data_IF_580295804982
#
_entry.id   IF_580295804982
#
_cell.length_a   1.000
_cell.length_b   1.000
_cell.length_c   1.000
_cell.angle_alpha   90.00
_cell.angle_beta   90.00
_cell.angle_gamma   90.00
#
_symmetry.space_group_name_H-M   'P 1'
#
loop_
_entity.id
_entity.type
_entity.pdbx_description
1 polymer ?
#
# COMPACT_ATOMS: atom_id res chain seq x y z
N UNK A 1 0.44 -38.32 -10.38
CA UNK A 1 0.13 -36.65 -10.32
C UNK A 1 -0.11 -36.60 -8.92
N UNK A 2 1.43 -35.28 -8.59
CA UNK A 2 1.72 -35.31 -7.51
C UNK A 2 0.71 -34.40 -6.80
N UNK A 3 0.41 -34.04 -5.54
CA UNK A 3 -0.71 -33.17 -4.77
C UNK A 3 0.24 -32.07 -5.05
N UNK A 4 -0.36 -30.81 -5.84
CA UNK A 4 -0.27 -29.87 -5.74
C UNK A 4 -0.46 -28.74 -5.03
N UNK A 5 -1.27 -28.95 -4.04
CA UNK A 5 -2.44 -28.53 -3.33
C UNK A 5 -1.67 -27.62 -2.19
N UNK A 6 0.10 -28.16 -1.70
CA UNK A 6 1.19 -27.68 -1.01
C UNK A 6 2.42 -26.99 -1.96
N UNK A 7 1.62 -26.80 -3.00
CA UNK A 7 3.14 -25.83 -4.29
C UNK A 7 3.38 -24.73 -3.69
N UNK A 8 2.54 -23.93 -3.18
CA UNK A 8 2.81 -22.43 -2.77
C UNK A 8 2.33 -22.49 -1.24
N UNK A 9 2.93 -21.91 -0.22
CA UNK A 9 2.74 -21.56 1.13
C UNK A 9 2.32 -20.32 1.35
N UNK A 10 0.58 -20.46 1.71
CA UNK A 10 -0.09 -18.89 2.07
C UNK A 10 0.92 -18.12 3.03
N UNK A 11 1.16 -16.90 2.21
CA UNK A 11 1.69 -15.56 3.40
C UNK A 11 3.21 -15.47 3.06
N UNK A 12 3.65 -16.36 2.05
CA UNK A 12 5.10 -16.14 1.26
C UNK A 12 4.89 -15.67 -0.06
N UNK A 13 5.99 -15.27 -0.76
CA UNK A 13 5.95 -14.42 -1.64
C UNK A 13 6.80 -15.83 -2.85
N UNK A 14 6.01 -16.06 -3.70
CA UNK A 14 6.76 -17.00 -4.90
C UNK A 14 7.38 -16.27 -6.21
N UNK A 15 8.14 -15.86 -6.39
CA UNK A 15 8.50 -15.80 -8.07
C UNK A 15 9.07 -16.68 -8.72
N UNK A 16 8.38 -16.70 -9.59
CA UNK A 16 8.93 -17.42 -10.94
C UNK A 16 9.41 -16.72 -11.83
N UNK A 17 10.80 -16.55 -11.86
CA UNK A 17 11.41 -16.20 -13.12
C UNK A 17 11.92 -16.67 -14.52
N UNK A 18 11.82 -15.84 -15.39
CA UNK A 18 11.50 -17.01 -17.10
C UNK A 18 12.73 -16.99 -16.91
N UNK A 19 13.90 -16.28 -16.60
CA UNK A 19 15.38 -16.50 -17.48
C UNK A 19 16.18 -15.38 -16.30
N UNK A 20 17.47 -15.54 -16.43
CA UNK A 20 18.28 -15.30 -15.33
C UNK A 20 19.09 -16.48 -14.36
N UNK A 21 19.74 -16.00 -13.38
CA UNK A 21 20.51 -17.11 -12.78
C UNK A 21 19.18 -18.11 -11.90
N UNK A 22 18.35 -17.27 -11.29
CA UNK A 22 17.47 -18.24 -10.72
C UNK A 22 16.09 -18.29 -11.82
N UNK A 23 16.20 -18.24 -13.15
CA UNK A 23 14.88 -18.29 -14.40
C UNK A 23 14.66 -20.27 -14.15
N UNK A 24 13.40 -20.49 -14.40
CA UNK A 24 13.09 -21.86 -14.58
C UNK A 24 13.60 -22.33 -15.70
N UNK A 25 14.45 -21.81 -16.92
CA UNK A 25 14.78 -22.58 -17.83
C UNK A 25 16.06 -23.13 -17.45
N UNK A 26 16.73 -22.80 -16.37
CA UNK A 26 17.92 -23.25 -15.61
C UNK A 26 17.60 -24.70 -15.30
N UNK A 27 16.48 -25.11 -14.96
CA UNK A 27 15.78 -26.25 -13.86
C UNK A 27 15.93 -27.48 -15.10
N UNK A 28 15.73 -27.25 -16.67
CA UNK A 28 15.71 -27.90 -17.82
C UNK A 28 16.67 -28.40 -18.30
N UNK A 29 16.69 -29.19 -18.96
CA UNK A 29 18.42 -30.04 -19.54
C UNK A 29 17.89 -29.17 -20.89
N UNK A 30 18.62 -28.98 -21.73
CA UNK A 30 18.97 -28.74 -22.64
C UNK A 30 18.45 -29.41 -24.07
N UNK A 31 18.06 -30.52 -24.32
CA UNK A 31 17.34 -31.31 -24.70
C UNK A 31 15.94 -31.51 -24.29
N UNK A 32 15.46 -31.42 -23.74
CA UNK A 32 14.08 -30.85 -23.22
C UNK A 32 13.89 -29.82 -23.54
N UNK A 33 14.38 -28.59 -23.65
CA UNK A 33 14.00 -27.30 -24.29
C UNK A 33 13.96 -27.51 -25.88
N UNK A 34 14.88 -27.81 -26.42
CA UNK A 34 15.20 -28.15 -27.81
C UNK A 34 14.24 -28.76 -28.29
N UNK A 35 13.70 -30.16 -27.47
CA UNK A 35 12.42 -30.40 -28.37
C UNK A 35 10.97 -30.12 -27.96
N UNK A 36 10.67 -29.16 -26.57
CA UNK A 36 9.80 -28.85 -26.39
C UNK A 36 9.80 -27.50 -27.00
N UNK A 37 10.25 -26.77 -27.64
CA UNK A 37 10.78 -25.55 -28.51
C UNK A 37 10.98 -25.82 -29.70
N UNK A 38 11.57 -27.11 -30.34
CA UNK A 38 11.71 -27.16 -32.12
C UNK A 38 12.67 -26.78 -32.47
N UNK A 39 13.86 -26.59 -31.88
CA UNK A 39 15.12 -25.27 -31.97
C UNK A 39 16.47 -26.75 -31.48
N UNK A 40 17.09 -25.71 -32.56
CA UNK A 40 18.56 -26.74 -32.39
C UNK A 40 19.17 -26.16 -30.86
N UNK A 41 20.25 -27.44 -31.04
CA UNK A 41 21.28 -27.44 -29.54
C UNK A 41 21.70 -26.00 -28.72
N UNK A 42 22.18 -24.72 -29.89
CA UNK A 42 22.81 -23.98 -29.98
C UNK A 42 21.38 -22.61 -29.42
N UNK A 43 20.91 -22.67 -29.90
CA UNK A 43 19.63 -21.60 -29.75
C UNK A 43 19.05 -22.08 -28.22
N UNK A 44 18.72 -23.56 -27.77
CA UNK A 44 18.66 -24.09 -26.91
C UNK A 44 19.61 -24.07 -25.08
N UNK A 45 21.20 -23.75 -25.77
CA UNK A 45 21.70 -23.36 -24.79
C UNK A 45 21.99 -21.73 -24.61
N UNK A 46 21.77 -21.32 -25.59
CA UNK A 46 21.39 -19.87 -25.33
C UNK A 46 20.12 -19.25 -24.92
N UNK A 47 19.17 -19.63 -24.85
CA UNK A 47 17.90 -19.67 -24.04
C UNK A 47 18.25 -20.33 -22.12
N UNK A 48 18.83 -20.85 -22.11
CA UNK A 48 19.24 -21.52 -20.97
C UNK A 48 19.78 -20.59 -20.04
N UNK A 49 20.89 -20.31 -20.43
CA UNK A 49 22.10 -19.97 -20.23
C UNK A 49 23.26 -18.44 -20.69
N UNK A 50 22.53 -17.87 -21.20
CA UNK A 50 23.10 -16.76 -21.93
C UNK A 50 22.38 -15.17 -20.70
N UNK A 51 21.73 -14.69 -20.14
CA UNK A 51 21.26 -14.28 -18.91
C UNK A 51 21.51 -14.93 -17.39
N UNK A 52 22.75 -13.78 -16.98
CA UNK A 52 23.09 -14.62 -15.76
C UNK A 52 22.80 -13.25 -14.85
N UNK A 53 21.97 -12.07 -15.08
CA UNK A 53 21.27 -11.36 -14.38
C UNK A 53 20.87 -12.29 -13.54
N UNK A 54 20.22 -10.86 -12.48
CA UNK A 54 19.46 -11.31 -11.13
C UNK A 54 18.13 -10.49 -11.18
N UNK A 55 17.26 -10.67 -11.41
CA UNK A 55 15.82 -9.74 -11.55
C UNK A 55 15.88 -8.89 -12.42
N UNK A 56 16.67 -7.67 -11.74
CA UNK A 56 16.75 -6.02 -13.11
C UNK A 56 18.10 -6.51 -13.45
N UNK A 57 18.18 -6.64 -15.17
CA UNK A 57 18.74 -6.44 -16.29
C UNK A 57 18.83 -5.23 -17.21
N UNK A 58 20.41 -5.00 -16.82
CA UNK A 58 20.82 -3.38 -17.64
C UNK A 58 20.94 -3.92 -18.76
N UNK A 59 20.17 -2.74 -19.57
CA UNK A 59 20.42 -3.22 -21.41
C UNK A 59 21.28 -2.25 -21.85
N UNK A 60 21.62 -2.58 -22.94
CA UNK A 60 22.23 -1.25 -23.70
C UNK A 60 21.90 -0.68 -24.28
N UNK A 61 22.51 0.95 -24.51
CA UNK A 61 21.97 2.44 -24.90
C UNK A 61 21.33 2.22 -26.18
N UNK A 62 21.19 1.23 -27.19
CA UNK A 62 21.55 0.33 -28.23
C UNK A 62 19.73 0.08 -28.75
N UNK A 63 19.12 -0.97 -27.16
CA UNK A 63 18.29 -1.16 -27.55
C UNK A 63 17.10 -0.63 -27.56
N UNK A 64 16.57 -0.76 -28.21
CA UNK A 64 14.64 0.26 -27.82
C UNK A 64 13.71 -0.54 -28.09
N UNK A 65 12.98 -0.38 -27.21
CA UNK A 65 11.73 -1.26 -26.33
C UNK A 65 10.59 -0.38 -27.39
N UNK A 66 9.70 -1.68 -27.64
CA UNK A 66 8.41 -1.04 -28.58
C UNK A 66 7.43 -0.43 -27.59
N UNK A 67 7.10 1.05 -28.38
CA UNK A 67 6.19 1.71 -27.91
C UNK A 67 5.05 1.04 -27.38
N UNK A 68 4.65 1.39 -25.52
CA UNK A 68 3.78 1.14 -25.09
C UNK A 68 2.17 1.28 -25.93
N UNK A 69 1.63 0.19 -26.09
CA UNK A 69 -0.25 0.22 -26.60
C UNK A 69 -0.95 0.99 -25.30
N UNK A 70 -1.49 1.85 -24.97
CA UNK A 70 -2.40 3.02 -24.36
C UNK A 70 -3.78 1.77 -23.99
N UNK A 71 -4.07 1.11 -24.39
CA UNK A 71 -5.29 -0.12 -23.97
C UNK A 71 -4.94 -0.77 -22.74
N UNK A 72 -3.27 -1.14 -23.02
CA UNK A 72 -2.64 -2.40 -21.54
C UNK A 72 -2.72 -1.42 -20.15
N UNK A 73 -2.64 -0.15 -20.51
CA UNK A 73 -2.43 0.45 -19.03
C UNK A 73 -3.84 0.52 -18.38
N UNK A 74 -4.93 0.77 -19.42
CA UNK A 74 -6.41 1.09 -18.89
C UNK A 74 -6.68 -0.07 -17.75
N UNK A 75 -6.74 0.66 -16.61
CA UNK A 75 -7.13 0.14 -15.11
C UNK A 75 -6.45 -0.82 -14.22
N UNK A 76 -4.93 -0.81 -14.96
CA UNK A 76 -3.52 -1.87 -14.66
C UNK A 76 -2.80 -0.56 -14.09
N UNK A 77 -2.57 0.40 -14.47
CA UNK A 77 -1.65 1.39 -13.79
C UNK A 77 -2.25 3.20 -14.21
N UNK A 78 -2.52 3.07 -12.91
CA UNK A 78 -2.87 4.38 -12.44
C UNK A 78 -2.53 5.48 -12.30
N UNK A 79 -2.60 7.02 -12.07
CA UNK A 79 -1.68 7.64 -11.50
C UNK A 79 -2.54 7.94 -9.73
N UNK A 80 -1.87 7.95 -8.87
CA UNK A 80 -2.69 8.59 -7.32
C UNK A 80 -4.05 9.62 -7.50
N UNK A 81 -3.86 10.34 -8.39
CA UNK A 81 -4.29 11.50 -8.55
C UNK A 81 -5.95 10.84 -9.32
N UNK A 82 -5.51 9.88 -10.23
CA UNK A 82 -6.65 9.60 -10.67
C UNK A 82 -7.40 8.09 -10.69
N UNK A 83 -7.13 7.78 -9.21
CA UNK A 83 -8.15 6.11 -9.41
C UNK A 83 -9.12 6.88 -8.62
N UNK A 84 -10.25 6.18 -8.78
CA UNK A 84 -11.77 6.24 -8.36
C UNK A 84 -11.91 5.42 -7.11
N UNK A 85 -12.97 6.32 -6.24
CA UNK A 85 -13.68 5.61 -5.26
C UNK A 85 -14.76 4.97 -5.47
N UNK A 86 -14.39 3.71 -5.41
CA UNK A 86 -15.74 2.68 -5.50
C UNK A 86 -16.89 2.23 -4.18
N UNK A 87 -17.89 2.26 -3.61
CA UNK A 87 -18.57 2.55 -3.00
C UNK A 87 -19.37 0.85 -2.82
N UNK A 88 -19.39 0.09 -1.92
CA UNK A 88 -20.33 -1.21 -1.56
C UNK A 88 -19.03 -2.09 -0.94
N UNK A 89 -19.10 -2.95 0.51
CA UNK A 89 -18.54 -3.84 1.25
C UNK A 89 -19.04 -4.56 1.59
N UNK A 90 -18.44 -5.57 1.49
CA UNK A 90 -18.32 -7.17 2.18
C UNK A 90 -16.65 -6.68 2.62
N UNK A 91 -16.13 -7.54 3.97
CA UNK A 91 -14.44 -7.57 4.78
C UNK A 91 -14.13 -6.15 4.27
N UNK A 92 -13.35 -5.59 5.49
CA UNK A 92 -12.68 -4.70 5.78
C UNK A 92 -10.98 -4.84 5.45
N UNK A 93 -10.05 -4.36 5.20
CA UNK A 93 -8.65 -4.77 5.28
C UNK A 93 -7.99 -3.89 5.91
N UNK A 94 -6.50 -4.10 5.93
CA UNK A 94 -5.43 -3.57 6.99
C UNK A 94 -4.64 -2.33 6.25
N UNK A 95 -3.94 -1.25 6.33
CA UNK A 95 -3.44 0.12 5.64
C UNK A 95 -2.31 -0.24 6.13
N UNK A 96 -1.43 -0.15 4.58
CA UNK A 96 0.11 0.23 4.82
C UNK A 96 0.17 0.93 3.95
N UNK A 97 0.94 1.58 5.00
CA UNK A 97 1.54 3.13 4.39
C UNK A 97 3.24 3.27 4.44
N UNK A 98 3.78 3.63 3.44
CA UNK A 98 4.79 4.22 3.26
C UNK A 98 4.90 5.58 2.90
N UNK A 99 6.20 5.74 3.43
CA UNK A 99 6.68 8.00 3.78
C UNK A 99 7.68 8.39 2.61
N UNK A 100 7.09 8.61 1.66
CA UNK A 100 8.06 9.17 0.25
C UNK A 100 9.15 10.33 0.64
N UNK A 101 8.27 11.47 1.27
CA UNK A 101 9.65 12.43 1.38
C UNK A 101 9.05 13.34 2.78
N UNK A 102 9.80 14.47 3.34
CA UNK A 102 9.30 14.76 4.74
C UNK A 102 9.35 13.66 5.91
N UNK A 103 8.69 14.42 7.31
CA UNK A 103 8.94 13.61 8.46
C UNK A 103 7.99 14.38 9.43
N UNK A 104 7.83 13.58 10.34
CA UNK A 104 6.60 13.72 11.32
C UNK A 104 6.31 12.89 12.35
N UNK A 105 5.48 12.88 13.28
CA UNK A 105 5.17 12.30 14.23
C UNK A 105 4.11 11.38 13.83
N UNK A 106 3.91 9.99 14.04
CA UNK A 106 2.76 9.04 13.87
C UNK A 106 2.58 8.19 15.24
N UNK A 107 1.05 8.29 15.55
CA UNK A 107 0.52 7.23 16.51
C UNK A 107 -0.11 6.33 16.17
N UNK A 108 -0.05 5.49 16.42
CA UNK A 108 -1.29 4.09 16.45
C UNK A 108 -2.01 3.50 17.63
N UNK A 109 -3.10 3.82 18.06
CA UNK A 109 -4.03 3.27 19.19
C UNK A 109 -4.87 1.45 18.74
N UNK A 110 -4.59 1.11 19.60
CA UNK A 110 -4.84 -0.40 19.53
C UNK A 110 -6.48 0.09 19.93
N UNK A 111 -7.53 -1.22 19.31
CA UNK A 111 -9.06 -1.48 19.44
C UNK A 111 -9.03 -1.68 21.30
N UNK A 112 -7.89 -1.81 22.32
CA UNK A 112 -8.50 -1.69 23.90
C UNK A 112 -7.75 -0.34 23.93
N UNK A 113 -7.42 0.68 23.71
CA UNK A 113 -7.42 1.81 23.66
C UNK A 113 -6.29 2.15 24.11
N UNK A 114 -5.72 1.50 23.69
CA UNK A 114 -3.91 1.59 24.27
C UNK A 114 -2.53 1.79 23.16
N UNK A 115 -2.09 3.22 22.95
CA UNK A 115 -1.05 3.38 22.39
C UNK A 115 0.14 2.38 22.00
N UNK A 116 -0.01 1.69 20.93
CA UNK A 116 0.48 0.48 20.24
C UNK A 116 2.06 0.78 19.91
N UNK A 117 2.01 2.51 18.81
CA UNK A 117 2.86 3.05 18.38
C UNK A 117 2.89 4.69 18.52
N UNK A 118 4.42 5.34 18.79
CA UNK A 118 4.48 6.56 18.76
C UNK A 118 5.99 6.77 18.60
N UNK A 119 6.08 6.84 16.93
CA UNK A 119 7.14 7.46 16.55
C UNK A 119 7.55 8.81 15.34
N UNK A 120 8.72 8.97 15.01
CA UNK A 120 9.12 10.13 14.29
C UNK A 120 9.41 8.85 12.79
N UNK A 121 8.63 9.47 12.16
CA UNK A 121 8.51 8.99 10.43
C UNK A 121 9.74 9.69 9.48
N UNK A 122 10.24 9.40 8.57
CA UNK A 122 10.99 9.79 7.66
C UNK A 122 10.68 8.83 6.32
N UNK A 123 11.25 9.44 5.07
CA UNK A 123 11.38 8.67 4.18
C UNK A 123 12.13 7.26 4.12
N UNK A 124 11.09 6.12 3.58
CA UNK A 124 11.76 4.96 3.92
C UNK A 124 10.98 4.06 4.69
N UNK A 125 10.19 4.70 5.52
CA UNK A 125 9.82 4.10 6.63
C UNK A 125 8.59 3.18 5.77
N UNK A 126 8.30 2.15 6.29
CA UNK A 126 7.16 1.48 6.02
C UNK A 126 6.35 0.85 7.30
N UNK A 127 5.20 1.67 7.43
CA UNK A 127 4.03 1.51 8.77
C UNK A 127 2.51 0.74 8.05
N UNK A 128 2.42 -0.83 8.97
CA UNK A 128 1.32 -1.11 8.68
C UNK A 128 0.51 -0.43 10.23
N UNK A 129 -0.86 -0.42 9.85
CA UNK A 129 -1.97 -0.20 10.81
C UNK A 129 -3.07 -1.49 10.22
N UNK A 130 -2.94 -2.11 11.34
CA UNK A 130 -4.24 -3.16 11.42
C UNK A 130 -5.94 -2.34 11.23
N UNK A 131 -6.36 -3.29 10.99
CA UNK A 131 -7.69 -3.13 10.95
C UNK A 131 -8.40 -2.65 12.95
N UNK A 132 -9.24 -1.00 12.24
CA UNK A 132 -9.71 -0.73 13.49
C UNK A 132 -9.10 -0.24 14.41
N UNK A 133 -7.77 0.23 13.96
CA UNK A 133 -6.83 1.19 14.43
C UNK A 133 -6.95 2.10 14.42
N UNK A 134 -6.50 3.08 15.39
CA UNK A 134 -6.61 4.69 14.84
C UNK A 134 -5.29 4.82 14.77
N UNK A 135 -4.75 5.80 13.67
CA UNK A 135 -3.67 6.37 13.25
C UNK A 135 -4.14 7.95 13.53
N UNK A 136 -2.82 9.23 13.69
CA UNK A 136 -2.92 9.90 13.93
C UNK A 136 -1.46 10.28 12.95
N UNK A 137 -1.43 11.76 12.27
CA UNK A 137 -0.25 11.91 11.63
C UNK A 137 -0.13 13.96 11.70
N UNK A 138 1.30 14.13 12.08
CA UNK A 138 1.46 14.95 12.30
C UNK A 138 2.82 15.48 11.11
N UNK A 139 3.23 15.74 10.77
CA UNK A 139 3.89 16.86 9.89
C UNK A 139 5.01 17.85 10.52
N UNK A 140 6.02 17.35 10.18
CA UNK A 140 6.83 18.23 10.62
C UNK A 140 7.37 19.74 9.23
N UNK A 141 7.65 20.57 9.75
CA UNK A 141 7.83 22.01 9.18
C UNK A 141 7.97 21.94 7.73
N UNK A 142 8.43 20.67 7.32
CA UNK A 142 9.24 20.45 5.89
C UNK A 142 8.22 19.62 5.76
N UNK A 143 7.20 19.46 5.78
CA UNK A 143 6.02 18.32 5.42
C UNK A 143 6.13 16.82 5.82
N UNK A 144 5.07 16.52 5.25
CA UNK A 144 4.72 14.78 5.30
C UNK A 144 4.30 14.18 3.98
N UNK A 145 5.16 13.50 3.03
CA UNK A 145 3.91 12.67 2.36
C UNK A 145 4.33 11.36 2.22
N UNK A 146 3.04 10.67 2.17
CA UNK A 146 3.11 9.00 1.45
C UNK A 146 1.94 8.80 0.86
N UNK A 147 2.23 7.29 0.59
CA UNK A 147 0.69 7.03 -0.01
C UNK A 147 0.61 5.48 0.61
N UNK A 148 -0.59 4.65 0.63
CA UNK A 148 -0.73 3.87 1.53
C UNK A 148 -1.32 2.55 0.11
N UNK A 149 -1.44 1.77 0.53
CA UNK A 149 -1.67 0.34 0.06
C UNK A 149 -2.99 0.01 0.81
N UNK A 150 -4.31 -0.46 0.66
CA UNK A 150 -5.21 -1.19 1.58
C UNK A 150 -5.93 -2.47 1.11
N UNK A 151 -5.51 -3.36 1.46
CA UNK A 151 -6.27 -4.79 1.74
C UNK A 151 -7.20 -4.91 1.30
N UNK A 152 -7.99 -4.07 0.87
CA UNK A 152 -9.84 -3.91 1.22
C UNK A 152 -9.82 -3.17 -0.72
N UNK A 153 -10.28 -3.59 -1.43
CA UNK A 153 -10.61 -2.68 -2.71
C UNK A 153 -11.63 -0.97 -2.43
N UNK A 154 -12.37 -1.15 -1.50
CA UNK A 154 -12.97 -0.54 -1.40
C UNK A 154 -12.93 -0.05 0.02
N UNK A 155 -12.48 1.34 0.75
CA UNK A 155 -12.18 1.53 2.26
C UNK A 155 -12.73 2.32 2.48
N UNK A 156 -13.50 2.34 3.97
CA UNK A 156 -14.68 3.25 4.33
C UNK A 156 -13.43 3.58 5.47
N UNK A 157 -13.09 4.67 6.12
CA UNK A 157 -12.36 5.97 7.13
C UNK A 157 -13.57 6.10 7.78
N UNK A 158 -13.57 6.17 9.21
CA UNK A 158 -14.26 6.92 9.65
C UNK A 158 -13.06 7.56 10.53
N UNK A 159 -13.64 8.98 10.70
CA UNK A 159 -12.68 10.40 11.00
C UNK A 159 -13.03 10.81 12.37
N UNK A 160 -12.27 10.86 13.63
CA UNK A 160 -12.59 11.07 14.60
C UNK A 160 -12.72 12.70 14.50
N UNK A 161 -11.78 13.80 14.17
CA UNK A 161 -11.92 14.83 13.67
C UNK A 161 -12.30 15.84 12.77
N UNK A 162 -12.32 17.21 12.71
CA UNK A 162 -12.44 17.40 11.15
C UNK A 162 -14.38 17.71 11.40
N UNK A 163 -14.26 18.09 9.97
CA UNK A 163 -16.09 18.50 9.75
C UNK A 163 -16.88 17.31 9.14
N UNK A 164 -16.25 16.38 9.08
CA UNK A 164 -16.90 14.76 8.63
C UNK A 164 -16.60 13.38 10.21
N UNK A 165 -16.16 14.22 10.87
CA UNK A 165 -15.53 13.59 12.02
C UNK A 165 -16.66 13.04 12.67
N UNK A 166 -16.79 11.70 13.20
CA UNK A 166 -18.08 10.59 14.35
C UNK A 166 -18.38 11.97 15.38
N UNK A 167 -17.39 12.58 15.82
CA UNK A 167 -17.11 13.24 17.05
C UNK A 167 -18.93 14.20 17.08
N UNK A 168 -18.44 15.02 15.87
CA UNK A 168 -19.92 16.06 15.08
C UNK A 168 -21.03 15.35 15.05
N UNK A 169 -20.93 14.26 14.76
CA UNK A 169 -22.11 13.20 14.28
C UNK A 169 -23.15 12.90 16.06
N UNK A 170 -21.96 13.04 16.73
CA UNK A 170 -22.40 12.61 18.55
C UNK A 170 -23.67 13.80 19.06
N UNK A 171 -24.61 13.42 19.42
CA UNK A 171 -24.97 14.94 20.23
C UNK A 171 -23.96 15.52 21.18
N UNK A 172 -24.51 16.51 21.19
CA UNK A 172 -23.81 17.41 22.61
C UNK A 172 -23.93 16.57 23.66
N UNK A 173 -25.00 16.55 24.52
CA UNK A 173 -25.23 15.78 25.58
C UNK A 173 -24.88 14.90 25.88
N UNK A 174 -24.56 13.62 24.83
CA UNK A 174 -24.23 12.36 24.77
C UNK A 174 -22.62 12.56 25.16
N UNK A 175 -21.95 13.49 24.25
CA UNK A 175 -20.44 13.62 24.64
C UNK A 175 -20.52 14.61 26.48
N UNK A 176 -21.43 15.60 26.38
CA UNK A 176 -21.10 16.39 27.77
C UNK A 176 -20.95 15.17 29.30
N UNK A 177 -22.00 14.00 28.63
CA UNK A 177 -22.11 12.93 29.73
C UNK A 177 -20.65 11.93 29.77
N UNK A 178 -20.35 11.55 28.77
CA UNK A 178 -19.37 10.49 28.15
C UNK A 178 -17.99 10.93 29.16
N UNK A 179 -17.47 12.06 28.86
CA UNK A 179 -16.63 12.76 28.77
C UNK A 179 -16.42 13.78 30.38
N UNK A 180 -17.49 13.81 30.79
CA UNK A 180 -17.79 14.51 31.72
C UNK A 180 -17.56 15.96 31.87
N UNK A 181 -17.65 16.75 30.81
CA UNK A 181 -17.60 17.98 30.63
C UNK A 181 -18.34 19.03 30.31
N UNK A 182 -18.23 20.29 30.69
CA UNK A 182 -19.63 21.04 30.43
C UNK A 182 -19.82 21.81 29.18
N UNK A 183 -20.97 21.96 29.03
CA UNK A 183 -21.24 22.42 27.75
C UNK A 183 -20.60 23.39 26.92
N UNK A 184 -20.36 24.47 27.68
CA UNK A 184 -18.92 25.18 27.38
C UNK A 184 -17.60 24.68 26.42
N UNK A 185 -17.07 23.44 27.48
CA UNK A 185 -16.15 22.43 26.55
C UNK A 185 -16.63 21.63 25.25
N UNK A 186 -17.63 21.53 25.24
CA UNK A 186 -18.21 20.88 23.95
C UNK A 186 -18.39 21.84 23.04
N UNK A 187 -18.83 22.82 23.91
CA UNK A 187 -19.31 23.58 22.42
C UNK A 187 -18.05 24.40 21.76
N UNK A 188 -17.09 24.61 22.79
CA UNK A 188 -15.83 25.27 22.16
C UNK A 188 -15.26 24.14 21.54
N UNK A 189 -15.08 22.66 21.75
CA UNK A 189 -14.58 21.77 20.96
C UNK A 189 -15.08 21.14 19.53
N UNK A 190 -16.82 21.31 19.34
CA UNK A 190 -17.20 21.19 18.11
C UNK A 190 -17.06 22.26 16.97
N UNK A 191 -16.87 23.50 17.60
CA UNK A 191 -16.89 24.57 16.64
C UNK A 191 -15.24 24.79 16.01
N UNK A 192 -14.02 23.91 16.29
CA UNK A 192 -13.30 23.57 15.61
C UNK A 192 -13.12 22.73 14.59
N UNK A 193 -12.56 23.12 13.63
CA UNK A 193 -11.64 21.87 12.41
C UNK A 193 -13.63 22.24 11.93
N UNK A 194 -14.07 22.63 11.81
CA UNK A 194 -15.56 22.63 10.62
C UNK A 194 -15.46 22.94 9.29
N UNK A 195 -14.16 23.46 8.81
CA UNK A 195 -14.31 23.68 7.22
C UNK A 195 -13.16 22.10 6.88
N UNK A 196 -12.21 21.98 7.72
CA UNK A 196 -11.75 20.79 7.00
C UNK A 196 -11.97 19.48 7.31
N UNK A 197 -11.47 18.81 6.57
CA UNK A 197 -12.48 17.01 6.37
C UNK A 197 -11.22 16.40 7.02
N UNK A 198 -10.00 16.17 6.85
CA UNK A 198 -9.11 15.18 6.75
C UNK A 198 -7.59 15.98 7.14
N UNK A 199 -7.06 16.97 6.18
CA UNK A 199 -6.46 17.51 6.74
C UNK A 199 -6.16 19.07 7.36
N UNK A 200 -5.17 18.50 8.43
CA UNK A 200 -5.64 20.10 9.38
C UNK A 200 -4.67 21.09 9.00
N UNK A 201 -4.42 22.19 8.96
CA UNK A 201 -3.34 22.95 8.84
C UNK A 201 -3.26 23.69 10.10
N UNK A 202 -1.50 24.10 10.30
CA UNK A 202 -1.05 24.38 11.81
C UNK A 202 -2.48 26.09 11.99
N UNK A 203 -2.65 25.96 12.93
CA UNK A 203 -3.82 27.01 13.92
C UNK A 203 -2.97 28.13 13.48
N UNK A 204 -3.61 29.29 13.32
CA UNK A 204 -3.60 30.79 12.63
C UNK A 204 -3.45 31.54 13.99
#
# INVERSE_FOLDING_TARGET
MGDTSKGHKAGQFTDFFLTGANGIFTGFTTDFVKRAWDVDDDTAKALIGNQQGKGIVKLDDSVKMPEPKLDHRKGMALNCEEAPLDTDIKNAGNVVTYIVKGSGRLQVVGVDGKRVLETIVKPGNLLIVPRFFVVSKIADPEGLSWFSIITTPNPVFTHLAGSIGAWKAISPEVLQAAFKVPAETEKHFRSKRTNDAIFFPPPK
#
